data_IF_284239811255
#
_entry.id   IF_284239811255
#
_cell.length_a   1.000
_cell.length_b   1.000
_cell.length_c   1.000
_cell.angle_alpha   90.00
_cell.angle_beta   90.00
_cell.angle_gamma   90.00
#
_symmetry.space_group_name_H-M   'P 1'
#
loop_
_entity.id
_entity.type
_entity.pdbx_description
1 polymer ?
#
# COMPACT_ATOMS: atom_id res chain seq x y z
N UNK A 1 -12.04 25.70 -40.32
CA UNK A 1 -12.93 25.25 -39.02
C UNK A 1 -13.24 23.99 -38.70
N UNK A 2 -12.83 22.59 -37.98
CA UNK A 2 -13.72 21.67 -37.71
C UNK A 2 -13.24 21.19 -36.15
N UNK A 3 -13.64 21.44 -35.41
CA UNK A 3 -13.12 20.77 -33.92
C UNK A 3 -13.98 19.48 -33.71
N UNK A 4 -13.49 18.58 -33.56
CA UNK A 4 -13.36 17.16 -33.10
C UNK A 4 -11.96 16.49 -33.40
N UNK A 5 -11.75 15.72 -32.17
CA UNK A 5 -11.79 14.98 -31.03
C UNK A 5 -11.11 15.17 -29.92
N UNK A 6 -11.45 15.49 -28.50
CA UNK A 6 -10.19 15.72 -27.20
C UNK A 6 -10.79 14.27 -27.05
N UNK A 7 -10.41 13.50 -27.52
CA UNK A 7 -10.63 11.93 -27.39
C UNK A 7 -10.73 12.23 -25.35
N UNK A 8 -11.46 12.09 -24.72
CA UNK A 8 -11.22 11.94 -23.28
C UNK A 8 -10.29 11.02 -22.73
N UNK A 9 -9.35 11.22 -22.30
CA UNK A 9 -8.67 10.31 -21.29
C UNK A 9 -9.73 9.94 -19.99
N UNK A 10 -10.86 9.33 -20.29
CA UNK A 10 -11.44 8.52 -18.91
C UNK A 10 -10.34 7.95 -18.25
N UNK A 11 -9.98 8.76 -17.05
CA UNK A 11 -9.10 7.81 -15.87
C UNK A 11 -10.05 7.00 -15.19
N UNK A 12 -9.57 5.51 -16.08
CA UNK A 12 -9.81 4.10 -15.17
C UNK A 12 -8.52 4.16 -14.02
N UNK A 13 -7.96 5.06 -13.72
CA UNK A 13 -7.19 5.58 -12.49
C UNK A 13 -7.36 5.15 -11.16
N UNK A 14 -9.02 5.52 -11.03
CA UNK A 14 -9.70 5.26 -9.33
C UNK A 14 -9.21 4.42 -8.43
N UNK A 15 -8.31 3.50 -8.94
CA UNK A 15 -8.25 2.37 -8.12
C UNK A 15 -6.40 1.53 -8.13
N UNK A 16 -5.85 1.95 -9.27
CA UNK A 16 -4.96 0.98 -9.47
C UNK A 16 -3.55 1.51 -8.66
N UNK A 17 -3.93 2.67 -7.91
CA UNK A 17 -2.82 2.84 -6.97
C UNK A 17 -3.13 2.56 -5.51
N UNK A 18 -4.30 2.48 -5.34
CA UNK A 18 -5.01 1.49 -4.20
C UNK A 18 -4.69 0.04 -4.30
N UNK A 19 -4.84 -0.90 -5.26
CA UNK A 19 -4.95 -1.95 -5.87
C UNK A 19 -3.64 -2.13 -5.40
N UNK A 20 -2.20 -1.58 -5.94
CA UNK A 20 -1.38 -1.88 -5.98
C UNK A 20 -0.56 -1.92 -4.62
N UNK A 21 -0.99 -0.99 -3.35
CA UNK A 21 -0.54 -1.66 -1.89
C UNK A 21 -1.34 -2.75 -1.62
N UNK A 22 -2.56 -3.19 -1.79
CA UNK A 22 -2.83 -4.40 -1.23
C UNK A 22 -2.52 -5.34 -1.76
N UNK A 23 -1.83 -5.63 -3.26
CA UNK A 23 -1.06 -5.84 -3.96
C UNK A 23 0.54 -6.90 -3.24
N UNK A 24 1.32 -5.50 -2.62
CA UNK A 24 2.41 -5.15 -1.98
C UNK A 24 1.76 -5.63 -0.42
N UNK A 25 0.57 -5.64 -0.27
CA UNK A 25 0.65 -5.84 1.33
C UNK A 25 0.54 -7.63 1.66
N UNK A 26 -0.02 -7.72 0.68
CA UNK A 26 -0.11 -9.61 0.26
C UNK A 26 0.69 -10.51 0.11
N UNK A 27 1.91 -9.91 -0.79
CA UNK A 27 3.40 -10.41 -1.02
C UNK A 27 3.82 -10.14 0.06
N UNK A 28 4.02 -9.17 0.63
CA UNK A 28 4.75 -8.90 2.10
C UNK A 28 4.04 -10.18 2.95
N UNK A 29 3.16 -10.60 3.16
CA UNK A 29 2.30 -11.47 3.76
C UNK A 29 2.90 -12.75 3.93
N UNK A 30 2.63 -13.37 2.16
CA UNK A 30 2.73 -14.59 1.89
C UNK A 30 4.34 -14.31 1.71
N UNK A 31 5.43 -13.70 1.66
CA UNK A 31 6.73 -13.88 1.73
C UNK A 31 7.21 -14.43 3.86
N UNK A 32 6.69 -13.46 4.09
CA UNK A 32 7.04 -13.53 5.47
C UNK A 32 6.15 -15.15 6.20
N UNK A 33 4.94 -15.20 5.95
CA UNK A 33 4.32 -16.38 6.26
C UNK A 33 5.34 -17.81 5.74
N UNK A 34 5.93 -17.75 4.60
CA UNK A 34 6.76 -18.73 4.18
C UNK A 34 7.91 -19.03 4.66
N UNK A 35 8.31 -17.15 5.14
CA UNK A 35 10.00 -17.36 5.74
C UNK A 35 10.21 -18.31 7.37
N UNK A 36 9.82 -19.79 6.71
CA UNK A 36 9.55 -20.80 8.15
C UNK A 36 11.00 -21.16 9.00
N UNK A 37 11.77 -20.47 8.04
CA UNK A 37 13.16 -21.08 8.66
C UNK A 37 14.31 -19.44 8.97
N UNK A 38 13.48 -18.31 8.62
CA UNK A 38 14.43 -17.05 8.78
C UNK A 38 15.53 -17.18 7.56
N UNK A 39 15.78 -17.81 6.70
CA UNK A 39 16.12 -17.99 5.59
C UNK A 39 16.13 -16.69 4.81
N UNK A 40 15.05 -16.04 4.38
CA UNK A 40 14.64 -15.10 3.54
C UNK A 40 15.79 -14.45 3.65
N UNK A 41 16.51 -13.88 2.81
CA UNK A 41 17.27 -12.52 2.54
C UNK A 41 17.05 -11.11 2.90
N UNK A 42 17.76 -10.77 3.46
CA UNK A 42 17.80 -9.23 4.13
C UNK A 42 17.75 -7.79 3.15
N UNK A 43 18.05 -8.88 1.79
CA UNK A 43 17.65 -7.66 0.62
C UNK A 43 15.94 -7.83 0.63
N UNK A 44 15.32 -9.06 0.78
CA UNK A 44 13.98 -9.52 0.01
C UNK A 44 13.25 -8.68 0.95
N UNK A 45 13.32 -8.77 2.29
CA UNK A 45 12.52 -8.04 3.08
C UNK A 45 12.45 -6.90 3.14
N UNK A 46 14.00 -6.06 3.09
CA UNK A 46 14.29 -4.58 2.17
C UNK A 46 13.35 -4.36 1.42
N UNK A 47 13.60 -4.98 0.40
CA UNK A 47 12.76 -4.79 -1.30
C UNK A 47 11.13 -4.76 -0.93
N UNK A 48 10.87 -5.37 -0.23
CA UNK A 48 8.86 -5.53 0.16
C UNK A 48 9.24 -4.37 0.79
N UNK A 49 9.74 -3.52 1.75
CA UNK A 49 9.38 -2.54 2.52
C UNK A 49 9.40 -1.36 2.17
N UNK A 50 10.45 -1.52 0.60
CA UNK A 50 10.43 -0.18 -0.55
C UNK A 50 9.51 -0.01 -1.22
N UNK A 51 9.25 -0.81 -1.81
CA UNK A 51 8.07 -1.46 -2.44
C UNK A 51 6.54 -0.88 -1.63
N UNK A 52 6.22 -1.44 -0.79
CA UNK A 52 4.97 -1.21 -0.14
C UNK A 52 5.31 0.06 0.35
N UNK A 53 6.39 0.83 0.47
CA UNK A 53 6.25 2.43 0.95
C UNK A 53 6.10 2.76 -0.17
N UNK A 54 6.55 2.88 -1.58
CA UNK A 54 6.29 3.20 -2.80
C UNK A 54 4.78 3.28 -3.14
N UNK A 55 4.07 2.48 -3.16
CA UNK A 55 2.45 1.73 -3.48
C UNK A 55 2.47 2.94 -2.13
N UNK A 56 2.48 3.33 -1.52
CA UNK A 56 1.56 4.12 -0.27
C UNK A 56 1.61 5.58 -0.58
N UNK A 57 3.11 5.90 -1.19
CA UNK A 57 3.16 6.98 -1.85
C UNK A 57 2.09 7.33 -3.21
N UNK A 58 2.34 6.63 -4.02
CA UNK A 58 1.74 6.71 -5.31
C UNK A 58 0.21 6.43 -4.85
N UNK A 59 -0.55 5.89 -3.90
CA UNK A 59 -1.83 6.10 -3.13
C UNK A 59 -2.18 7.63 -2.84
N UNK A 60 -1.20 8.07 -1.50
CA UNK A 60 -1.16 9.17 -1.47
C UNK A 60 -1.21 10.78 -2.09
N UNK A 61 -0.43 10.78 -3.17
CA UNK A 61 -0.08 11.23 -4.17
C UNK A 61 -1.65 11.72 -5.43
N UNK A 62 -2.23 10.31 -5.69
CA UNK A 62 -3.15 10.13 -6.43
C UNK A 62 -4.48 11.08 -5.30
N UNK A 63 -4.79 10.70 -4.36
CA UNK A 63 -5.85 11.03 -3.29
C UNK A 63 -5.50 12.48 -3.41
N UNK A 64 -4.03 12.78 -3.29
CA UNK A 64 -4.15 14.92 -3.07
C UNK A 64 -4.66 14.92 -3.97
N UNK A 65 -3.94 14.51 -5.02
CA UNK A 65 -4.79 14.92 -7.08
C UNK A 65 -6.12 14.98 -7.31
N UNK A 66 -6.54 14.70 -6.00
CA UNK A 66 -8.36 14.39 -6.24
C UNK A 66 -8.44 12.76 -7.23
N UNK A 67 -7.43 12.38 -8.04
CA UNK A 67 -7.70 11.40 -8.51
C UNK A 67 -8.23 9.57 -8.27
N UNK A 68 -8.10 9.31 -6.51
CA UNK A 68 -8.91 8.75 -6.06
C UNK A 68 -9.37 9.29 -4.88
N UNK A 69 -10.83 9.08 -4.38
CA UNK A 69 -11.65 9.32 -2.85
C UNK A 69 -11.39 8.48 -2.03
N UNK A 70 -10.94 8.52 -0.69
CA UNK A 70 -10.85 7.38 0.04
C UNK A 70 -12.09 7.70 1.37
N UNK A 71 -12.58 7.05 2.15
CA UNK A 71 -13.27 6.99 3.61
C UNK A 71 -12.17 7.58 4.15
N UNK A 72 -10.96 7.56 4.60
CA UNK A 72 -9.98 8.29 5.55
C UNK A 72 -9.06 8.58 4.94
N UNK A 73 -8.72 9.75 4.80
CA UNK A 73 -7.63 10.58 4.05
C UNK A 73 -6.37 10.49 6.06
N UNK A 74 -7.39 10.75 6.89
CA UNK A 74 -6.54 10.21 8.01
C UNK A 74 -5.30 9.45 8.38
N UNK A 75 -6.84 8.66 8.04
CA UNK A 75 -5.99 7.46 8.30
C UNK A 75 -4.59 7.18 7.83
N UNK A 76 -4.93 6.94 5.88
CA UNK A 76 -4.41 7.47 5.00
C UNK A 76 -3.01 8.29 5.10
N UNK A 77 -2.80 9.29 5.80
CA UNK A 77 -1.73 9.86 6.52
C UNK A 77 -0.80 9.57 7.19
N UNK A 78 -1.79 9.10 8.31
CA UNK A 78 -0.94 8.00 9.53
C UNK A 78 -0.30 7.04 9.32
N UNK A 79 -0.91 6.13 7.94
CA UNK A 79 -0.38 5.12 7.55
C UNK A 79 1.09 5.06 6.80
N UNK A 80 0.78 5.83 5.73
CA UNK A 80 2.14 6.29 5.19
C UNK A 80 3.13 7.40 5.97
N UNK A 81 3.05 8.14 6.85
CA UNK A 81 3.91 9.02 7.64
C UNK A 81 4.53 8.01 9.32
N UNK A 82 3.68 6.97 9.40
CA UNK A 82 4.22 6.35 10.90
C UNK A 82 4.25 4.42 10.41
N UNK A 83 2.81 4.32 10.11
CA UNK A 83 2.46 2.97 9.89
C UNK A 83 3.40 1.86 8.93
N UNK A 84 3.70 2.27 7.92
CA UNK A 84 4.33 2.05 7.24
C UNK A 84 6.28 2.00 7.06
N UNK A 85 6.49 2.87 7.37
CA UNK A 85 8.13 3.23 7.76
C UNK A 85 8.00 2.85 9.00
N UNK A 86 7.68 2.16 9.64
CA UNK A 86 7.93 1.70 11.03
C UNK A 86 7.84 0.01 10.47
N UNK A 87 6.96 -0.50 10.08
CA UNK A 87 6.81 -1.57 9.70
C UNK A 87 7.91 -1.75 8.53
N UNK A 88 8.15 -1.05 7.67
CA UNK A 88 9.65 -1.32 6.59
C UNK A 88 10.92 -1.53 7.93
N UNK A 89 10.94 -0.28 8.62
CA UNK A 89 12.43 -0.20 9.54
C UNK A 89 12.21 -2.14 10.16
N UNK A 90 10.86 -2.67 11.08
CA UNK A 90 11.08 -3.86 11.70
C UNK A 90 11.78 -4.60 10.82
N UNK A 91 11.18 -5.15 9.49
CA UNK A 91 11.64 -6.12 8.28
C UNK A 91 12.84 -5.99 8.04
N UNK A 92 13.69 -4.86 8.17
CA UNK A 92 15.12 -4.55 8.41
C UNK A 92 15.75 -4.98 9.25
N UNK A 93 15.53 -4.42 10.45
CA UNK A 93 15.98 -4.69 11.84
C UNK A 93 15.82 -5.75 12.11
N UNK A 94 15.27 -6.74 11.54
CA UNK A 94 14.87 -8.52 12.42
C UNK A 94 14.31 -8.57 13.83
N UNK A 95 13.49 -6.65 14.62
CA UNK A 95 13.51 -7.04 15.76
C UNK A 95 12.52 -7.19 16.62
N UNK A 96 11.43 -8.39 15.71
CA UNK A 96 10.00 -8.47 15.88
C UNK A 96 9.82 -10.10 15.22
N UNK A 97 9.42 -10.90 15.65
CA UNK A 97 8.66 -12.04 15.29
C UNK A 97 8.06 -11.97 14.40
N UNK A 98 8.20 -13.01 13.20
CA UNK A 98 7.39 -13.40 12.51
C UNK A 98 5.78 -13.52 12.75
N UNK A 99 5.61 -13.99 13.72
CA UNK A 99 4.00 -14.42 14.39
C UNK A 99 3.52 -12.77 13.97
N UNK A 100 3.96 -11.85 15.01
CA UNK A 100 3.86 -10.12 15.28
C UNK A 100 3.94 -9.65 13.50
N UNK A 101 4.52 -9.83 13.05
CA UNK A 101 4.70 -9.36 11.81
C UNK A 101 3.81 -9.36 10.60
N UNK A 102 2.78 -11.04 10.55
CA UNK A 102 2.13 -11.32 10.43
C UNK A 102 0.74 -10.70 10.98
N UNK A 103 0.46 -10.60 11.64
CA UNK A 103 -0.77 -9.73 12.21
C UNK A 103 -0.82 -8.83 12.07
N UNK A 104 0.70 -7.70 12.21
CA UNK A 104 0.81 -6.25 11.96
C UNK A 104 0.15 -6.11 10.33
N UNK A 105 0.79 -6.92 8.95
CA UNK A 105 -0.22 -6.96 8.21
C UNK A 105 -0.96 -7.39 8.06
N UNK A 106 -1.87 -7.86 8.90
CA UNK A 106 -3.47 -8.36 8.54
C UNK A 106 -4.23 -7.59 9.07
N UNK A 107 -3.60 -6.88 10.30
CA UNK A 107 -4.04 -5.13 11.05
C UNK A 107 -4.18 -4.43 9.60
N UNK A 108 -2.85 -4.27 8.54
CA UNK A 108 -2.67 -2.98 7.87
C UNK A 108 -3.36 -3.87 6.98
N UNK A 109 -3.89 -4.99 6.62
CA UNK A 109 -4.62 -5.13 5.19
C UNK A 109 -5.95 -4.80 6.03
N UNK A 110 -6.61 -4.90 6.85
CA UNK A 110 -7.92 -4.52 7.13
C UNK A 110 -8.30 -3.15 7.57
N UNK A 111 -7.05 -2.58 7.41
CA UNK A 111 -7.15 -1.03 7.93
C UNK A 111 -7.33 -0.58 6.38
N UNK A 112 -6.89 -0.99 5.30
CA UNK A 112 -7.08 -0.62 3.70
C UNK A 112 -8.56 -0.79 3.39
N UNK A 113 -9.08 -2.10 3.36
CA UNK A 113 -10.03 -2.93 3.06
C UNK A 113 -11.51 -2.09 3.63
N UNK A 114 -11.38 -1.42 5.25
CA UNK A 114 -12.64 -0.97 5.93
C UNK A 114 -12.44 0.10 6.12
N UNK A 115 -11.10 1.27 6.04
CA UNK A 115 -10.98 2.37 6.38
C UNK A 115 -10.54 3.42 5.34
N UNK A 116 -9.38 2.53 4.86
CA UNK A 116 -9.08 3.47 3.71
C UNK A 116 -9.86 3.24 2.40
N UNK A 117 -10.82 2.62 2.23
CA UNK A 117 -11.50 2.08 1.14
C UNK A 117 -11.37 3.40 -0.01
N UNK A 118 -11.47 3.09 -1.43
CA UNK A 118 -12.16 3.96 -2.19
C UNK A 118 -13.27 4.09 -2.20
N UNK A 119 -13.60 5.29 -2.68
CA UNK A 119 -14.72 5.92 -2.86
C UNK A 119 -15.32 5.84 -4.68
N UNK A 120 -16.39 5.80 -5.40
CA UNK A 120 -16.48 6.33 -6.40
C UNK A 120 -16.45 7.44 -6.32
N UNK A 121 -15.99 8.29 -7.43
CA UNK A 121 -15.71 9.55 -7.75
C UNK A 121 -17.28 10.03 -8.63
N UNK A 122 -18.10 11.03 -7.66
CA UNK A 122 -19.28 11.26 -7.77
C UNK A 122 -19.26 12.52 -8.68
#
# INVERSE_FOLDING_TARGET
MKPRDLQGDHFDHDGESYRLVLQELHRTANIIKHDIYDSLEQAVLRDCGERLQRAVDELSYDVYQGRVTVDSLGVLKAFKTVSCPDFAKSLVLRNRSRSDLAKELRLMLKTFENVIRPRPLS
#
